data_IF_997100236971
#
_entry.id   IF_997100236971
#
_cell.length_a   1.000
_cell.length_b   1.000
_cell.length_c   1.000
_cell.angle_alpha   90.00
_cell.angle_beta   90.00
_cell.angle_gamma   90.00
#
_symmetry.space_group_name_H-M   'P 1'
#
loop_
_entity.id
_entity.type
_entity.pdbx_description
1 polymer ?
#
# COMPACT_ATOMS: atom_id res chain seq x y z
N UNK A 1 6.41 -13.91 3.69
CA UNK A 1 6.54 -13.21 5.38
C UNK A 1 5.48 -12.74 5.57
N UNK A 2 4.73 -12.56 6.67
CA UNK A 2 3.66 -12.07 7.06
C UNK A 2 3.91 -10.88 8.16
N UNK A 3 3.56 -9.91 7.99
CA UNK A 3 3.35 -8.58 8.94
C UNK A 3 3.30 -9.03 10.85
N UNK A 4 2.13 -9.88 10.79
CA UNK A 4 1.51 -10.08 12.02
C UNK A 4 0.59 -8.98 12.47
N UNK A 5 0.50 -8.81 14.20
CA UNK A 5 -0.49 -7.89 14.64
C UNK A 5 0.49 -6.81 14.98
N UNK A 6 1.30 -5.30 14.85
CA UNK A 6 1.97 -5.15 15.41
C UNK A 6 2.16 -3.54 13.81
N UNK A 7 3.48 -3.32 14.28
CA UNK A 7 4.01 -2.06 13.47
C UNK A 7 5.44 -3.17 12.92
N UNK A 8 5.69 -3.59 11.78
CA UNK A 8 6.94 -4.86 11.88
C UNK A 8 7.64 -4.48 11.00
N UNK A 9 8.66 -4.74 10.94
CA UNK A 9 10.29 -4.26 9.88
C UNK A 9 10.24 -5.35 9.27
N UNK A 10 10.35 -5.90 7.84
CA UNK A 10 9.78 -7.01 6.90
C UNK A 10 11.42 -6.75 5.77
N UNK A 11 12.05 -7.50 5.77
CA UNK A 11 13.23 -7.64 4.86
C UNK A 11 13.33 -8.85 4.38
N UNK A 12 13.79 -8.87 3.02
CA UNK A 12 12.95 -9.97 1.73
C UNK A 12 14.58 -10.56 1.20
N UNK A 13 15.57 -9.73 1.39
CA UNK A 13 16.90 -9.88 0.94
C UNK A 13 17.23 -9.72 -0.89
N UNK A 14 17.97 -10.90 -0.98
CA UNK A 14 17.96 -11.13 -2.67
C UNK A 14 17.08 -11.93 -3.00
N UNK A 15 16.42 -11.76 -4.07
CA UNK A 15 15.83 -13.25 -5.04
C UNK A 15 14.39 -11.94 -4.85
N UNK A 16 13.57 -12.94 -5.44
CA UNK A 16 12.15 -12.71 -5.94
C UNK A 16 11.02 -12.99 -4.59
N UNK A 17 10.85 -11.64 -3.37
CA UNK A 17 10.14 -11.98 -2.46
C UNK A 17 8.59 -11.77 -1.90
N UNK A 18 7.99 -12.71 -1.31
CA UNK A 18 6.22 -12.21 -1.01
C UNK A 18 6.26 -11.77 0.60
N UNK A 19 5.83 -10.59 0.35
CA UNK A 19 5.17 -10.00 1.93
C UNK A 19 3.99 -10.23 1.96
N UNK A 20 2.99 -10.83 2.81
CA UNK A 20 1.85 -11.04 2.77
C UNK A 20 1.33 -10.88 4.25
N UNK A 21 -0.08 -9.67 3.48
CA UNK A 21 -1.02 -9.50 4.54
C UNK A 21 -2.54 -10.12 5.21
N UNK A 22 -2.99 -9.72 6.21
CA UNK A 22 -4.67 -10.03 6.04
C UNK A 22 -4.62 -8.35 6.43
N UNK A 23 -5.92 -7.90 5.96
CA UNK A 23 -6.84 -6.75 6.31
C UNK A 23 -6.79 -7.57 8.07
N UNK A 24 -6.27 -5.91 8.81
CA UNK A 24 -6.46 -5.52 10.51
C UNK A 24 -5.32 -5.54 10.69
N UNK A 25 -3.83 -5.77 9.67
CA UNK A 25 -2.99 -6.52 10.52
C UNK A 25 -1.73 -5.13 10.20
N UNK A 26 -1.20 -4.53 8.77
CA UNK A 26 -0.54 -2.73 8.95
C UNK A 26 -1.62 -1.95 8.81
N UNK A 27 -1.69 -1.43 9.59
CA UNK A 27 -2.54 -0.63 10.57
C UNK A 27 -2.24 1.13 10.23
N UNK A 28 -2.91 2.17 9.85
CA UNK A 28 -2.33 3.48 9.95
C UNK A 28 -1.86 3.55 11.09
N UNK A 29 -2.04 2.81 12.38
CA UNK A 29 -1.79 3.09 13.86
C UNK A 29 -0.50 2.21 14.13
N UNK A 30 -0.56 1.19 13.39
CA UNK A 30 1.08 0.22 13.41
C UNK A 30 1.24 -0.36 11.99
N UNK A 31 1.76 0.80 11.17
CA UNK A 31 2.41 0.61 9.97
C UNK A 31 3.44 -0.49 9.57
N UNK A 32 3.45 -1.42 9.02
CA UNK A 32 4.74 -2.18 8.63
C UNK A 32 5.43 -1.57 8.02
N UNK A 33 6.62 -2.12 7.76
CA UNK A 33 7.75 -1.63 6.91
C UNK A 33 8.17 -2.69 6.37
N UNK A 34 8.52 -2.58 4.90
CA UNK A 34 9.47 -3.44 4.08
C UNK A 34 10.67 -2.54 3.62
N UNK A 35 11.64 -3.23 4.00
CA UNK A 35 12.82 -2.16 4.43
C UNK A 35 13.87 -1.99 2.56
N UNK A 36 13.09 -3.42 1.35
CA UNK A 36 13.97 -3.55 0.36
C UNK A 36 12.96 -3.76 -0.51
N UNK A 37 12.31 -3.94 -1.07
CA UNK A 37 10.89 -3.75 -2.15
C UNK A 37 11.54 -3.05 -3.34
N UNK A 38 11.57 -4.84 -4.23
CA UNK A 38 12.00 -4.14 -5.40
C UNK A 38 10.85 -4.37 -6.48
N UNK A 39 10.23 -3.26 -7.08
CA UNK A 39 9.71 -3.27 -7.90
C UNK A 39 9.75 -4.12 -9.27
N UNK A 40 9.09 -5.40 -9.54
CA UNK A 40 8.86 -6.06 -10.65
C UNK A 40 9.65 -7.02 -10.29
N UNK A 41 10.32 -7.11 -9.30
CA UNK A 41 11.02 -8.27 -8.44
C UNK A 41 9.68 -9.07 -7.35
N UNK A 42 9.58 -8.19 -6.32
CA UNK A 42 9.10 -8.65 -4.88
C UNK A 42 7.61 -8.67 -5.52
N UNK A 43 6.90 -9.21 -4.61
CA UNK A 43 5.16 -9.15 -4.22
C UNK A 43 4.84 -8.88 -3.33
N UNK A 44 3.51 -8.19 -2.81
CA UNK A 44 2.65 -8.25 -2.12
C UNK A 44 1.10 -9.41 -2.29
N UNK A 45 1.26 -10.31 -1.28
CA UNK A 45 0.02 -11.25 -1.15
C UNK A 45 -1.39 -10.92 -0.39
N UNK A 46 -2.22 -10.76 -0.62
CA UNK A 46 -3.40 -10.26 0.68
C UNK A 46 -4.12 -11.89 0.71
N UNK A 47 -3.82 -12.07 1.89
CA UNK A 47 -4.37 -13.30 2.91
C UNK A 47 -5.70 -12.84 2.99
N UNK A 48 -6.97 -13.85 2.82
CA UNK A 48 -8.40 -13.83 2.77
C UNK A 48 -8.09 -14.50 4.47
N UNK A 49 -9.76 -14.24 4.88
CA UNK A 49 -9.78 -14.94 6.51
C UNK A 49 -8.91 -16.87 6.52
N UNK A 50 -9.25 -17.55 5.40
CA UNK A 50 -8.23 -18.55 4.87
C UNK A 50 -6.85 -18.30 4.27
N UNK A 51 -5.97 -18.54 5.40
CA UNK A 51 -4.44 -17.85 5.43
C UNK A 51 -3.70 -18.81 4.18
N UNK A 52 -4.41 -19.75 3.70
CA UNK A 52 -3.97 -20.35 1.93
C UNK A 52 -4.54 -19.39 0.70
N UNK A 53 -5.45 -19.02 1.10
CA UNK A 53 -6.08 -18.12 -0.35
C UNK A 53 -5.60 -16.50 -0.22
N UNK A 54 -4.66 -16.63 -1.50
CA UNK A 54 -4.59 -14.96 -1.54
C UNK A 54 -5.29 -14.64 -2.93
N UNK A 55 -5.35 -13.43 -3.11
CA UNK A 55 -6.23 -12.28 -3.48
C UNK A 55 -5.83 -11.22 -4.11
N UNK A 56 -5.77 -10.56 -5.15
CA UNK A 56 -5.64 -9.45 -5.54
C UNK A 56 -6.04 -8.19 -4.93
N UNK A 57 -5.85 -7.15 -5.34
CA UNK A 57 -6.57 -5.72 -5.64
C UNK A 57 -7.86 -5.57 -6.65
N UNK A 58 -8.65 -5.12 -6.55
CA UNK A 58 -9.54 -5.21 -8.18
C UNK A 58 -9.31 -4.25 -8.88
N UNK A 59 -8.09 -3.17 -8.43
CA UNK A 59 -7.43 -1.93 -8.91
C UNK A 59 -6.30 -1.71 -8.90
N UNK A 60 -5.52 -1.25 -9.46
CA UNK A 60 -4.49 -0.74 -8.29
C UNK A 60 -3.96 0.92 -8.89
N UNK A 61 -3.69 1.69 -8.42
CA UNK A 61 -3.24 3.52 -8.80
C UNK A 61 -2.16 3.83 -8.12
N UNK A 62 -1.66 5.22 -9.04
CA UNK A 62 -1.03 5.92 -7.80
C UNK A 62 -1.02 7.32 -7.75
N UNK A 63 -1.21 7.56 -6.63
CA UNK A 63 -1.77 9.23 -5.68
C UNK A 63 -0.62 10.15 -6.43
N UNK A 64 -1.11 11.73 -6.75
CA UNK A 64 -0.50 12.44 -6.79
C UNK A 64 0.44 12.36 -5.57
N UNK A 65 1.88 13.12 -5.59
CA UNK A 65 2.48 12.98 -4.30
C UNK A 65 1.89 14.15 -3.18
N UNK A 66 2.10 14.01 -2.49
CA UNK A 66 1.75 14.21 -0.89
C UNK A 66 2.83 14.90 0.06
N UNK A 67 2.47 15.65 0.76
CA UNK A 67 3.33 16.28 2.29
C UNK A 67 2.81 16.28 3.57
N UNK A 68 1.85 15.06 3.78
CA UNK A 68 1.09 14.52 4.64
C UNK A 68 1.99 14.67 6.14
N UNK A 69 1.85 15.52 7.03
CA UNK A 69 2.08 15.44 8.30
C UNK A 69 1.86 14.11 9.34
N UNK A 70 1.27 13.61 9.26
CA UNK A 70 0.79 11.94 9.46
C UNK A 70 0.00 11.43 8.69
N UNK A 71 0.09 10.13 9.57
CA UNK A 71 -0.15 8.55 8.56
C UNK A 71 -1.67 8.65 8.21
N UNK A 72 -2.05 9.31 9.60
CA UNK A 72 -4.03 9.14 9.53
C UNK A 72 -4.57 10.25 8.08
N UNK A 73 -3.42 11.52 8.02
CA UNK A 73 -3.67 12.42 7.26
C UNK A 73 -3.70 11.94 5.66
N UNK A 74 -2.31 11.16 5.78
CA UNK A 74 -2.08 10.18 4.49
C UNK A 74 -2.97 9.42 3.67
N UNK A 75 -3.31 8.64 4.39
CA UNK A 75 -4.46 8.09 4.45
C UNK A 75 -5.98 7.95 4.12
N UNK A 76 -6.30 9.47 4.06
CA UNK A 76 -7.51 9.81 3.93
C UNK A 76 -7.73 10.97 3.27
N UNK A 77 -6.30 11.69 2.90
CA UNK A 77 -6.13 11.86 1.52
C UNK A 77 -5.82 11.03 0.00
N UNK A 78 -5.18 9.76 0.51
CA UNK A 78 -5.19 8.71 -0.68
C UNK A 78 -6.12 7.96 -0.70
N UNK A 79 -7.59 8.05 0.08
CA UNK A 79 -8.79 7.50 0.19
C UNK A 79 -9.84 8.50 -0.38
N UNK A 80 -9.55 9.68 -0.98
CA UNK A 80 -10.28 10.58 -1.23
C UNK A 80 -9.78 11.07 -2.67
N UNK A 81 -8.24 10.71 -3.03
CA UNK A 81 -8.10 11.10 -4.27
C UNK A 81 -7.02 9.95 -4.52
N UNK A 82 -7.32 8.96 -5.05
CA UNK A 82 -6.56 7.63 -5.24
C UNK A 82 -5.48 7.87 -6.90
N UNK A 83 -5.80 8.58 -7.61
CA UNK A 83 -5.31 8.41 -9.15
C UNK A 83 -4.85 9.97 -9.40
N UNK A 84 -3.65 10.00 -9.52
CA UNK A 84 -3.00 11.48 -9.17
C UNK A 84 -2.83 11.87 -10.90
N UNK A 85 -3.54 11.30 -11.84
CA UNK A 85 -3.22 11.10 -12.92
C UNK A 85 -4.67 12.42 -13.83
N UNK A 86 -5.72 12.14 -12.70
CA UNK A 86 -7.02 12.60 -12.85
C UNK A 86 -7.21 14.02 -12.00
N UNK A 87 -7.73 14.89 -12.76
CA UNK A 87 -8.05 16.33 -11.57
C UNK A 87 -9.42 15.67 -10.66
N UNK A 88 -9.46 16.03 -9.32
CA UNK A 88 -10.40 16.11 -8.90
C UNK A 88 -10.56 14.94 -7.73
N UNK A 89 -11.42 14.61 -7.03
CA UNK A 89 -11.24 13.46 -6.04
C UNK A 89 -11.45 12.20 -6.50
N UNK A 90 -10.82 11.24 -6.70
CA UNK A 90 -11.10 9.89 -7.51
C UNK A 90 -11.24 9.49 -6.28
N UNK A 91 -11.90 8.59 -5.41
CA UNK A 91 -12.14 7.69 -4.10
C UNK A 91 -11.44 6.16 -4.55
N UNK A 92 -10.61 5.98 -3.79
CA UNK A 92 -10.23 4.41 -3.50
C UNK A 92 -11.54 3.59 -3.37
N UNK A 93 -11.48 2.78 -4.83
CA UNK A 93 -12.93 1.88 -4.55
C UNK A 93 -12.76 0.69 -3.54
N UNK A 94 -13.71 -0.07 -3.60
CA UNK A 94 -14.12 -1.42 -2.73
C UNK A 94 -12.90 -2.05 -3.57
N UNK A 95 -12.05 -2.75 -2.54
CA UNK A 95 -10.61 -4.17 -2.76
C UNK A 95 -9.59 -3.11 -3.46
N UNK A 96 -9.52 -1.91 -3.42
CA UNK A 96 -8.70 -0.66 -4.25
C UNK A 96 -7.38 -0.94 -3.43
N UNK A 97 -6.05 -0.95 -4.52
CA UNK A 97 -5.13 -0.42 -3.80
C UNK A 97 -4.29 1.27 -4.45
N UNK A 98 -3.67 1.84 -3.57
CA UNK A 98 -3.05 2.91 -4.60
C UNK A 98 -1.70 3.11 -3.91
N UNK A 99 -0.46 3.45 -4.60
CA UNK A 99 0.68 3.76 -4.44
C UNK A 99 0.76 5.10 -3.99
N UNK A 100 1.30 5.94 -3.11
CA UNK A 100 1.85 7.39 -2.99
C UNK A 100 3.10 7.29 -2.22
N UNK A 101 3.75 8.24 -2.81
CA UNK A 101 4.81 9.22 -2.19
C UNK A 101 4.52 10.14 -1.13
N UNK A 102 5.75 10.64 0.12
CA UNK A 102 5.35 11.87 0.65
C UNK A 102 6.88 12.00 0.48
N UNK A 103 6.70 13.59 0.21
CA UNK A 103 7.93 13.89 -0.27
C UNK A 103 8.95 14.69 0.78
N UNK A 104 7.87 15.02 1.96
CA UNK A 104 8.47 16.07 2.83
C UNK A 104 8.07 15.29 4.67
N UNK A 105 9.10 15.94 5.73
CA UNK A 105 8.90 15.96 6.87
C UNK A 105 9.28 14.38 7.44
N UNK A 106 8.82 14.00 8.57
CA UNK A 106 9.13 12.71 9.11
C UNK A 106 8.42 11.63 8.31
N UNK A 107 7.36 11.73 7.81
CA UNK A 107 6.94 10.34 7.23
C UNK A 107 6.84 10.57 5.67
N UNK A 108 8.82 10.93 5.26
CA UNK A 108 8.62 11.03 4.14
C UNK A 108 8.86 9.91 3.38
N UNK A 109 8.87 9.35 2.57
CA UNK A 109 8.16 7.72 1.94
C UNK A 109 7.67 7.35 0.97
N UNK A 110 7.82 5.97 0.35
CA UNK A 110 6.40 5.39 -0.22
C UNK A 110 5.82 4.33 0.44
N UNK A 111 4.40 4.49 0.37
CA UNK A 111 3.30 4.01 1.08
C UNK A 111 2.44 3.14 0.10
N UNK A 112 2.20 2.01 0.61
CA UNK A 112 1.15 1.38 -0.63
C UNK A 112 -0.40 1.20 0.70
N UNK A 113 -1.34 2.33 0.15
CA UNK A 113 -2.73 2.09 1.05
C UNK A 113 -3.45 1.41 0.25
N UNK A 114 -4.05 0.03 1.18
CA UNK A 114 -4.48 -0.91 0.31
C UNK A 114 -6.77 -1.51 1.10
N UNK A 115 -7.39 -0.86 0.21
CA UNK A 115 -9.06 -1.06 0.90
C UNK A 115 -9.45 -2.19 0.89
N UNK A 116 -10.13 -2.96 2.00
CA UNK A 116 -11.05 -4.06 1.80
C UNK A 116 -11.81 -4.00 1.40
N UNK A 117 -12.88 -4.62 1.31
CA UNK A 117 -14.49 -4.62 0.96
C UNK A 117 -15.36 -4.00 0.65
N UNK A 118 -14.56 -2.84 2.13
CA UNK A 118 -15.81 -1.13 2.66
C UNK A 118 -15.43 -0.02 1.76
N UNK A 119 -16.56 0.51 1.17
CA UNK A 119 -15.81 1.77 0.59
C UNK A 119 -15.72 3.00 1.81
N UNK A 120 -14.22 4.24 1.74
CA UNK A 120 -13.90 4.63 2.34
C UNK A 120 -12.84 4.12 2.98
N UNK A 121 -12.19 4.95 3.61
CA UNK A 121 -10.92 4.49 4.91
C UNK A 121 -11.62 3.93 6.11
N UNK A 122 -10.99 2.83 6.54
CA UNK A 122 -11.28 2.49 8.04
C UNK A 122 -10.01 1.82 8.83
N UNK A 123 -9.37 2.70 9.49
CA UNK A 123 -8.66 2.79 10.27
C UNK A 123 -7.97 1.19 10.87
N UNK A 124 -9.01 0.56 11.02
CA UNK A 124 -8.87 -0.67 11.79
C UNK A 124 -9.29 -2.01 11.17
N UNK A 125 -8.77 -2.01 9.51
CA UNK A 125 -8.75 -2.92 8.82
C UNK A 125 -8.20 -2.52 7.35
N UNK A 126 -8.13 -1.34 7.60
CA UNK A 126 -7.62 -1.31 5.61
C UNK A 126 -5.66 -1.21 5.75
N UNK A 127 -5.20 -1.37 5.00
CA UNK A 127 -3.68 -1.52 5.20
C UNK A 127 -2.96 -0.42 4.84
N UNK A 128 -2.34 -0.19 5.52
CA UNK A 128 -1.23 0.97 5.30
C UNK A 128 0.35 0.13 4.98
N UNK A 129 1.04 0.14 3.64
CA UNK A 129 2.57 -0.53 4.19
C UNK A 129 3.69 0.01 4.15
N UNK A 130 3.86 0.48 4.86
CA UNK A 130 5.67 1.60 4.24
C UNK A 130 6.49 1.26 3.51
N UNK A 131 6.89 1.34 2.00
CA UNK A 131 7.63 0.83 1.08
C UNK A 131 8.85 1.77 1.19
N UNK A 132 9.03 2.61 1.98
CA UNK A 132 10.32 3.69 2.18
C UNK A 132 11.65 2.88 1.92
N UNK A 133 12.12 2.82 0.81
CA UNK A 133 13.71 2.21 0.64
C UNK A 133 13.63 1.70 -0.58
N UNK A 134 12.29 1.34 -1.32
CA UNK A 134 12.24 0.48 -2.59
C UNK A 134 12.87 0.79 -3.81
N UNK A 135 13.06 0.06 -4.24
CA UNK A 135 13.63 -0.23 -5.39
C UNK A 135 13.12 -0.04 -6.78
N UNK A 136 14.01 0.07 -7.58
CA UNK A 136 13.53 -0.23 -9.43
C UNK A 136 12.67 1.28 -9.44
N UNK A 137 12.20 1.24 -10.63
CA UNK A 137 11.15 2.30 -11.42
C UNK A 137 10.14 2.45 -10.74
N UNK A 138 9.02 3.96 -9.82
CA UNK A 138 8.10 4.22 -9.41
C UNK A 138 7.50 4.31 -10.95
N UNK A 139 5.92 3.82 -10.58
CA UNK A 139 5.12 4.11 -11.96
C UNK A 139 4.76 5.40 -11.84
N UNK A 140 3.79 5.66 -13.13
CA UNK A 140 3.92 7.10 -13.49
C UNK A 140 2.40 7.23 -12.37
N UNK A 141 1.62 8.01 -12.27
CA UNK A 141 0.50 8.79 -12.07
C UNK A 141 -0.71 7.71 -12.29
N UNK A 142 -1.52 7.44 -11.39
CA UNK A 142 -2.89 7.01 -12.38
C UNK A 142 -3.01 5.54 -12.19
N UNK A 143 -3.29 4.62 -13.05
CA UNK A 143 -3.65 3.50 -13.10
C UNK A 143 -2.15 2.44 -13.61
N UNK A 144 -2.22 1.27 -12.52
CA UNK A 144 -1.38 0.59 -12.35
C UNK A 144 -1.71 -0.79 -12.83
N UNK A 145 -0.98 -1.31 -13.32
CA UNK A 145 -0.88 -2.93 -13.31
C UNK A 145 -0.98 -3.86 -12.21
N UNK A 146 -1.96 -4.46 -11.60
CA UNK A 146 -2.17 -5.02 -10.43
C UNK A 146 -1.00 -6.60 -10.09
N UNK A 147 -0.86 -6.82 -10.96
CA UNK A 147 0.50 -7.93 -11.59
C UNK A 147 1.54 -6.87 -11.70
N UNK A 148 1.78 -5.82 -10.83
CA UNK A 148 3.27 -5.35 -10.81
C UNK A 148 3.54 -5.20 -9.90
N UNK A 149 2.76 -5.23 -8.64
CA UNK A 149 3.01 -5.41 -7.23
C UNK A 149 2.21 -6.65 -6.19
N UNK A 150 0.96 -7.12 -7.00
CA UNK A 150 0.53 -8.05 -6.51
C UNK A 150 0.57 -9.50 -7.20
N UNK A 151 0.10 -10.55 -6.34
CA UNK A 151 0.42 -11.98 -6.60
C UNK A 151 -0.84 -12.93 -6.19
#
# INVERSE_FOLDING_TARGET
>A
MSGELGADTLTGGQGADTFSFQFGQSLVSGTDRITDFTIGTDAIGLLTSDPLTVTTPSSFTRAADKTATTLLNLANQVFTDANGAVAGNQALGVSGATLVRVTSGANAGTYLAINNSTAGFQANSDLLVNLTGLTGTLPTLGNIAVSSFFV
#
